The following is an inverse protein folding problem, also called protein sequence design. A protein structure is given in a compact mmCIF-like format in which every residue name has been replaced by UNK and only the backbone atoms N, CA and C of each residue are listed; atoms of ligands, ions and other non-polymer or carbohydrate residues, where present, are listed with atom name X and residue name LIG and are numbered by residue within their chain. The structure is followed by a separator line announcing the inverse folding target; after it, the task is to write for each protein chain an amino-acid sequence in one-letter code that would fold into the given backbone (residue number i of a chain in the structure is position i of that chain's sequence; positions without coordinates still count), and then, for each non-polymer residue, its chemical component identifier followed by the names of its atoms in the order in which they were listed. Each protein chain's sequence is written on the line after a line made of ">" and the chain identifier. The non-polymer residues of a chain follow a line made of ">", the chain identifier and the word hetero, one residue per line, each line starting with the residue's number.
data_IF_515740923212
#
_entry.id   IF_515740923212
#
_cell.length_a   1.000
_cell.length_b   1.000
_cell.length_c   1.000
_cell.angle_alpha   90.00
_cell.angle_beta   90.00
_cell.angle_gamma   90.00
#
_symmetry.space_group_name_H-M   'P 1'
#
loop_
_entity.id
_entity.type
_entity.pdbx_description
1 polymer ?
#
# COMPACT_ATOMS: atom_id res chain seq x y z
N UNK A 1 55.19 -25.58 10.92
CA UNK A 1 54.37 -25.71 9.85
C UNK A 1 52.92 -26.60 9.96
N UNK A 2 52.84 -27.51 10.81
CA UNK A 2 51.44 -28.03 11.26
C UNK A 2 50.73 -27.20 11.27
N UNK A 3 50.42 -26.10 12.22
CA UNK A 3 49.58 -25.41 12.85
C UNK A 3 48.91 -23.75 12.05
N UNK A 4 49.85 -23.96 11.49
CA UNK A 4 49.58 -22.63 10.21
C UNK A 4 48.92 -23.16 9.31
N UNK A 5 49.10 -24.60 8.66
CA UNK A 5 48.21 -25.27 7.91
C UNK A 5 46.93 -25.79 8.41
N UNK A 6 46.73 -25.90 9.66
CA UNK A 6 45.34 -26.26 10.56
C UNK A 6 44.58 -24.71 10.53
N UNK A 7 45.05 -23.91 10.75
CA UNK A 7 44.44 -22.49 11.49
C UNK A 7 43.82 -22.18 10.16
N UNK A 8 44.50 -22.36 8.82
CA UNK A 8 43.91 -21.92 7.37
C UNK A 8 42.78 -23.01 7.24
N UNK A 9 43.26 -24.12 7.35
CA UNK A 9 41.58 -25.04 6.80
C UNK A 9 40.50 -24.65 7.98
N UNK A 10 40.98 -24.68 8.88
CA UNK A 10 39.55 -24.25 9.88
C UNK A 10 38.94 -23.13 9.23
N UNK A 11 39.34 -21.96 9.18
CA UNK A 11 39.03 -20.47 8.75
C UNK A 11 38.52 -20.92 7.50
N UNK A 12 38.74 -21.78 6.68
CA UNK A 12 38.45 -21.89 5.28
C UNK A 12 37.11 -22.74 5.34
N UNK A 13 36.84 -23.39 6.20
CA UNK A 13 35.71 -24.39 6.09
C UNK A 13 34.87 -23.35 6.85
N UNK A 14 34.79 -22.60 8.06
CA UNK A 14 33.97 -21.66 8.89
C UNK A 14 33.39 -20.74 7.64
N UNK A 15 34.29 -20.37 6.91
CA UNK A 15 34.20 -19.48 5.72
C UNK A 15 33.06 -19.99 4.90
N UNK A 16 33.35 -21.06 4.44
CA UNK A 16 32.43 -22.02 3.00
C UNK A 16 30.94 -22.81 3.50
N UNK A 17 31.33 -23.05 5.36
CA UNK A 17 29.97 -22.81 6.01
C UNK A 17 28.54 -21.92 5.83
N UNK A 18 29.51 -21.13 6.87
CA UNK A 18 28.70 -19.12 6.35
C UNK A 18 28.25 -19.17 5.37
N UNK A 19 29.12 -18.81 4.13
CA UNK A 19 28.46 -18.79 2.71
C UNK A 19 27.15 -19.90 2.38
N UNK A 20 27.60 -20.87 2.50
CA UNK A 20 26.28 -22.16 2.22
C UNK A 20 25.27 -21.47 3.11
N UNK A 21 25.52 -21.44 4.33
CA UNK A 21 24.05 -21.35 4.86
C UNK A 21 23.70 -19.69 4.80
N UNK A 22 24.56 -18.74 4.78
CA UNK A 22 23.52 -17.62 4.20
C UNK A 22 22.45 -17.43 2.73
N UNK A 23 23.45 -18.73 1.58
CA UNK A 23 22.42 -18.79 0.50
C UNK A 23 21.52 -19.57 0.26
N UNK A 24 21.37 -20.49 1.54
CA UNK A 24 20.35 -21.14 1.84
C UNK A 24 18.88 -21.00 2.31
N UNK A 25 19.14 -19.50 3.21
CA UNK A 25 18.13 -18.59 3.97
C UNK A 25 17.54 -17.75 2.61
N UNK A 26 18.44 -17.60 1.47
CA UNK A 26 17.63 -16.64 0.29
C UNK A 26 16.98 -17.30 -0.43
N UNK A 27 17.43 -18.50 -1.02
CA UNK A 27 16.03 -19.68 -1.27
C UNK A 27 14.69 -19.82 -0.94
N UNK A 28 14.73 -20.03 0.76
CA UNK A 28 13.68 -20.13 1.00
C UNK A 28 12.96 -19.30 1.55
N UNK A 29 12.98 -18.10 1.58
CA UNK A 29 12.65 -16.70 0.99
C UNK A 29 11.92 -16.31 -0.28
N UNK A 30 12.75 -17.14 -1.25
CA UNK A 30 11.95 -16.82 -2.78
C UNK A 30 10.64 -18.17 -3.02
N UNK A 31 11.22 -19.25 -2.17
CA UNK A 31 10.11 -20.07 -2.24
C UNK A 31 8.47 -20.15 -1.45
N UNK A 32 8.53 -19.08 -1.14
CA UNK A 32 7.70 -18.55 -0.07
C UNK A 32 6.89 -17.21 -1.09
N UNK A 33 7.01 -16.82 -2.03
CA UNK A 33 6.68 -15.79 -2.82
C UNK A 33 5.31 -16.77 -3.86
N UNK A 34 4.47 -16.13 -3.45
CA UNK A 34 3.26 -16.73 -4.58
C UNK A 34 3.11 -15.73 -6.19
N UNK A 35 3.59 -15.04 -5.64
CA UNK A 35 3.72 -13.72 -6.98
C UNK A 35 4.58 -12.54 -6.77
N UNK A 36 5.23 -12.47 -7.87
CA UNK A 36 5.89 -10.71 -7.63
C UNK A 36 5.68 -9.83 -8.39
N UNK A 37 4.52 -10.24 -9.59
CA UNK A 37 4.22 -8.80 -10.06
C UNK A 37 2.34 -9.22 -10.23
N UNK A 38 1.66 -8.24 -10.33
CA UNK A 38 0.04 -8.18 -10.54
C UNK A 38 -0.21 -9.31 -12.04
N UNK A 39 0.65 -9.59 -12.60
CA UNK A 39 0.38 -10.43 -13.54
C UNK A 39 0.60 -11.83 -13.54
N UNK A 40 1.03 -12.12 -12.10
CA UNK A 40 1.30 -13.72 -11.80
C UNK A 40 0.05 -13.74 -10.66
N UNK A 41 -1.17 -13.06 -10.57
CA UNK A 41 -1.76 -13.12 -9.92
C UNK A 41 -3.56 -13.66 -10.76
N UNK A 42 -4.47 -13.84 -10.55
CA UNK A 42 -5.76 -13.76 -11.10
C UNK A 42 -6.35 -12.08 -11.51
N UNK A 43 -7.18 -11.78 -12.50
CA UNK A 43 -7.73 -10.74 -13.05
C UNK A 43 -8.39 -10.47 -11.79
N UNK A 44 -8.94 -10.63 -10.59
CA UNK A 44 -9.63 -10.55 -9.62
C UNK A 44 -8.80 -10.03 -8.44
N UNK A 45 -7.56 -9.77 -8.61
CA UNK A 45 -6.24 -10.40 -7.71
C UNK A 45 -5.01 -9.37 -7.68
N UNK A 46 -4.70 -8.90 -6.87
CA UNK A 46 -3.42 -7.67 -7.10
C UNK A 46 -2.61 -8.46 -6.17
N UNK A 47 -0.89 -8.50 -6.53
CA UNK A 47 -0.07 -8.93 -5.84
C UNK A 47 0.49 -7.42 -4.79
N UNK A 48 0.61 -8.40 -3.56
CA UNK A 48 0.92 -7.68 -2.62
C UNK A 48 2.03 -7.46 -1.79
N UNK A 49 2.40 -6.65 -1.13
CA UNK A 49 4.21 -6.42 -0.69
C UNK A 49 4.99 -7.83 0.07
N UNK A 50 3.69 -8.57 1.16
CA UNK A 50 3.90 -9.72 1.32
C UNK A 50 4.18 -10.75 0.10
N UNK A 51 3.91 -10.92 -1.28
CA UNK A 51 3.99 -11.62 -2.58
C UNK A 51 2.85 -12.30 -2.58
N UNK A 52 1.95 -12.09 -1.87
CA UNK A 52 0.87 -12.95 -2.20
C UNK A 52 -0.45 -12.26 -2.98
N UNK A 53 -1.12 -12.89 -3.48
CA UNK A 53 -2.39 -13.00 -4.66
C UNK A 53 -3.44 -11.74 -3.05
N UNK A 54 -4.07 -10.79 -3.14
CA UNK A 54 -5.22 -10.52 -2.72
C UNK A 54 -5.98 -10.22 -3.97
N UNK A 55 -7.29 -10.27 -2.73
CA UNK A 55 -8.14 -10.02 -4.16
C UNK A 55 -8.84 -8.56 -4.37
N UNK A 56 -9.13 -8.29 -5.11
CA UNK A 56 -9.54 -6.33 -5.17
C UNK A 56 -10.80 -6.22 -4.26
N UNK A 57 -10.57 -5.44 -3.12
CA UNK A 57 -11.97 -4.98 -3.02
C UNK A 57 -12.89 -4.60 -3.96
N UNK A 58 -14.22 -5.57 -3.91
CA UNK A 58 -15.46 -4.83 -4.24
C UNK A 58 -15.81 -4.28 -4.02
N UNK A 59 -15.88 -2.64 -4.01
CA UNK A 59 -16.01 -1.60 -3.62
C UNK A 59 -17.62 -1.62 -4.28
N UNK A 60 -18.79 -2.25 -3.45
CA UNK A 60 -19.75 -1.76 -3.45
C UNK A 60 -20.43 -0.39 -3.41
N UNK A 61 -20.55 0.40 -4.75
CA UNK A 61 -20.90 1.76 -5.03
C UNK A 61 -21.95 1.89 -4.14
N UNK A 62 -22.35 1.85 -2.89
CA UNK A 62 -23.50 2.23 -2.41
C UNK A 62 -23.68 3.78 -3.11
N UNK A 63 -24.42 3.87 -3.66
CA UNK A 63 -25.22 4.84 -4.22
C UNK A 63 -25.73 5.62 -2.93
N UNK A 64 -25.41 6.57 -2.45
CA UNK A 64 -24.98 7.65 -1.78
C UNK A 64 -25.62 8.37 -2.31
N UNK A 65 -27.30 8.17 -2.41
CA UNK A 65 -27.90 9.13 -2.96
C UNK A 65 -28.10 10.81 -1.75
N UNK A 66 -26.72 10.92 -2.26
CA UNK A 66 -26.37 12.51 -1.55
C UNK A 66 -27.58 13.25 -1.76
N UNK A 67 -28.25 13.62 -1.07
CA UNK A 67 -29.24 15.02 -0.87
C UNK A 67 -28.85 15.96 -0.91
N UNK A 68 -28.53 17.07 -2.28
CA UNK A 68 -27.89 18.19 -1.98
C UNK A 68 -28.88 19.14 -1.99
N UNK A 69 -30.14 18.94 -2.34
CA UNK A 69 -31.68 20.27 -1.66
C UNK A 69 -31.11 20.74 -0.19
N UNK A 70 -30.60 20.02 1.02
CA UNK A 70 -30.35 20.90 2.72
C UNK A 70 -29.62 22.06 1.78
N UNK A 71 -28.07 21.18 1.59
CA UNK A 71 -27.33 22.41 1.53
C UNK A 71 -27.41 23.31 0.29
N UNK A 72 -27.98 22.87 -0.88
CA UNK A 72 -28.47 24.00 -1.98
C UNK A 72 -29.97 25.14 -1.02
N UNK A 73 -30.64 24.66 -0.33
CA UNK A 73 -31.37 25.66 0.32
C UNK A 73 -30.73 26.68 1.17
N UNK A 74 -29.49 26.36 2.01
CA UNK A 74 -28.92 26.82 2.70
C UNK A 74 -28.19 28.04 2.24
N UNK A 75 -27.58 28.16 0.99
CA UNK A 75 -27.21 28.40 0.02
C UNK A 75 -27.81 29.29 -0.88
N UNK A 76 -29.11 29.01 -0.86
CA UNK A 76 -30.28 29.94 -1.20
C UNK A 76 -30.38 30.85 -0.83
N UNK A 77 -30.63 30.73 0.43
CA UNK A 77 -30.97 31.65 1.74
C UNK A 77 -29.85 32.75 1.91
N UNK A 78 -28.67 32.06 1.82
CA UNK A 78 -27.80 33.25 2.43
C UNK A 78 -27.54 33.94 1.16
N UNK A 79 -27.69 33.94 0.06
CA UNK A 79 -27.32 34.73 -0.92
C UNK A 79 -28.81 35.79 -0.53
N UNK A 80 -30.12 35.57 -0.54
CA UNK A 80 -31.15 36.62 -0.17
C UNK A 80 -31.28 37.67 0.56
N UNK A 81 -30.63 36.84 2.10
CA UNK A 81 -30.28 37.78 3.24
C UNK A 81 -28.95 38.57 2.88
N UNK A 82 -28.66 38.43 2.07
CA UNK A 82 -26.73 39.64 1.90
C UNK A 82 -27.74 40.18 0.96
N UNK A 83 -28.26 40.21 0.06
CA UNK A 83 -28.75 40.85 -1.23
C UNK A 83 -29.57 42.14 -0.43
N UNK A 84 -30.47 41.67 0.50
CA UNK A 84 -31.64 42.65 1.49
C UNK A 84 -30.05 43.84 2.46
N UNK A 85 -29.13 42.92 2.91
CA UNK A 85 -28.68 43.64 4.03
C UNK A 85 -28.08 44.82 2.87
N UNK A 86 -27.43 44.45 1.94
CA UNK A 86 -26.83 45.40 0.58
C UNK A 86 -27.93 46.07 0.24
N UNK A 87 -29.02 45.98 -0.11
CA UNK A 87 -29.98 46.63 -0.36
C UNK A 87 -30.27 47.92 0.71
N UNK A 88 -30.39 47.50 1.80
CA UNK A 88 -31.18 48.19 3.29
C UNK A 88 -29.65 49.59 3.03
N UNK A 89 -28.44 49.13 3.05
CA UNK A 89 -27.60 49.75 3.70
C UNK A 89 -27.09 51.16 2.21
N UNK A 90 -27.64 50.30 0.99
CA UNK A 90 -27.28 51.02 -0.35
C UNK A 90 -28.59 52.16 0.43
N UNK A 91 -29.51 52.63 0.57
CA UNK A 91 -30.73 53.45 0.51
C UNK A 91 -30.69 54.34 1.97
N UNK A 92 -29.59 54.00 2.68
CA UNK A 92 -29.43 54.92 4.45
C UNK A 92 -27.72 55.71 3.62
#
# INVERSE_FOLDING_TARGET
>A
MADAVWGAFVMILVFSLSVAGATAIMKYTEGMHECNFNSDCSDTSYCGSDFRCHSYPVVNKTVVSTDYTTPAAILGLSLVIVAMVLRRNRQV
#
